data_IF_308287229578
#
_entry.id   IF_308287229578
#
_cell.length_a   1.000
_cell.length_b   1.000
_cell.length_c   1.000
_cell.angle_alpha   90.00
_cell.angle_beta   90.00
_cell.angle_gamma   90.00
#
_symmetry.space_group_name_H-M   'P 1'
#
loop_
_entity.id
_entity.type
_entity.pdbx_description
1 polymer ?
#
# COMPACT_ATOMS: atom_id res chain seq x y z
N UNK A 1 -20.06 -3.67 17.18
CA UNK A 1 -19.94 -4.38 16.51
C UNK A 1 -17.77 -4.64 16.23
N UNK A 2 -17.58 -5.79 16.50
CA UNK A 2 -16.23 -6.25 17.05
C UNK A 2 -15.46 -6.16 15.66
N UNK A 3 -14.39 -5.26 15.33
CA UNK A 3 -13.32 -5.69 14.65
C UNK A 3 -12.47 -6.80 14.90
N UNK A 4 -12.03 -7.95 14.06
CA UNK A 4 -11.84 -9.09 13.59
C UNK A 4 -10.49 -8.92 12.78
N UNK A 5 -10.19 -8.20 11.75
CA UNK A 5 -9.04 -7.61 10.97
C UNK A 5 -8.96 -6.23 10.78
N UNK A 6 -7.63 -6.04 10.38
CA UNK A 6 -7.32 -4.62 10.08
C UNK A 6 -6.32 -4.56 8.29
N UNK A 7 -6.43 -3.98 7.56
CA UNK A 7 -6.21 -3.98 6.96
C UNK A 7 -5.03 -2.41 6.94
N UNK A 8 -4.14 -2.58 6.15
CA UNK A 8 -3.06 -1.18 6.40
C UNK A 8 -2.75 -1.26 5.10
N UNK A 9 -2.97 0.44 4.72
CA UNK A 9 -2.25 0.98 3.64
C UNK A 9 -0.33 0.85 3.81
N UNK A 10 0.53 0.63 3.20
CA UNK A 10 2.32 0.30 2.94
C UNK A 10 2.24 1.79 3.64
N UNK A 11 2.44 2.97 1.92
CA UNK A 11 3.25 3.64 1.98
C UNK A 11 3.06 4.74 2.90
N UNK A 12 3.56 5.65 3.43
CA UNK A 12 2.63 6.58 4.13
C UNK A 12 2.08 6.38 5.88
N UNK A 13 2.07 5.01 5.32
CA UNK A 13 1.18 4.13 6.52
C UNK A 13 1.87 3.96 7.30
N UNK A 14 2.56 2.78 7.08
CA UNK A 14 3.30 1.56 7.70
C UNK A 14 4.84 1.90 7.24
N UNK A 15 5.30 1.97 5.93
CA UNK A 15 6.54 2.41 5.63
C UNK A 15 6.47 4.03 5.08
N UNK A 16 7.81 4.55 5.55
CA UNK A 16 7.81 6.15 5.21
C UNK A 16 9.63 6.00 4.00
N UNK A 17 9.55 7.19 3.26
CA UNK A 17 10.81 7.32 2.76
C UNK A 17 11.79 7.10 3.41
N UNK A 18 13.02 7.08 3.70
CA UNK A 18 14.08 6.93 4.21
C UNK A 18 14.70 8.14 3.82
N UNK A 19 14.60 9.08 2.85
CA UNK A 19 15.03 9.87 1.84
C UNK A 19 13.80 10.57 1.26
N UNK A 20 14.22 11.25 0.09
CA UNK A 20 13.16 11.66 -0.79
C UNK A 20 12.80 10.63 -1.90
N UNK A 21 11.39 10.76 -1.97
CA UNK A 21 10.87 9.70 -2.97
C UNK A 21 11.04 10.82 -4.20
N UNK A 22 11.47 9.32 -5.12
CA UNK A 22 11.47 10.03 -6.61
C UNK A 22 10.58 9.11 -7.34
N UNK A 23 9.78 8.19 -7.36
CA UNK A 23 8.89 7.89 -8.17
C UNK A 23 9.56 7.55 -9.54
N UNK A 24 10.33 6.83 -10.00
CA UNK A 24 11.29 6.22 -11.19
C UNK A 24 10.21 6.29 -12.30
N UNK A 25 9.46 5.19 -12.02
CA UNK A 25 8.31 4.96 -12.94
C UNK A 25 7.64 6.19 -13.89
N UNK A 26 7.70 7.38 -13.20
CA UNK A 26 7.23 8.52 -14.08
C UNK A 26 7.88 8.88 -14.81
N UNK A 27 8.96 8.53 -15.36
CA UNK A 27 10.03 9.07 -16.53
C UNK A 27 10.08 8.37 -17.76
N UNK A 28 9.15 7.05 -17.39
CA UNK A 28 8.38 6.42 -18.55
C UNK A 28 7.42 7.01 -19.46
N UNK A 29 6.54 8.08 -18.50
CA UNK A 29 5.52 8.94 -19.14
C UNK A 29 5.53 10.54 -19.28
N UNK A 30 5.05 10.85 -20.10
CA UNK A 30 5.26 12.08 -20.36
C UNK A 30 3.76 12.79 -19.71
N UNK A 31 3.33 12.15 -18.29
CA UNK A 31 2.49 12.77 -18.01
C UNK A 31 2.65 14.20 -17.29
N UNK A 32 1.65 14.83 -17.13
CA UNK A 32 1.57 15.91 -16.13
C UNK A 32 1.25 15.35 -14.31
N UNK A 33 2.11 16.49 -13.78
CA UNK A 33 2.01 16.19 -12.22
C UNK A 33 0.60 16.28 -11.89
N UNK A 34 0.26 14.63 -11.61
CA UNK A 34 -1.06 14.45 -10.74
C UNK A 34 -2.34 13.92 -11.99
N UNK A 35 -1.50 13.37 -13.43
CA UNK A 35 -2.17 12.34 -14.05
C UNK A 35 -2.35 11.28 -13.58
N UNK A 36 -3.33 11.05 -12.36
CA UNK A 36 -3.63 9.44 -12.46
C UNK A 36 -3.43 7.97 -13.02
N UNK A 37 -4.59 8.45 -14.06
CA UNK A 37 -4.85 7.77 -15.36
C UNK A 37 -3.44 6.75 -15.74
N UNK A 38 -2.47 7.41 -16.34
CA UNK A 38 -0.94 6.81 -16.99
C UNK A 38 -0.41 6.28 -15.91
N UNK A 39 -0.59 6.36 -14.60
CA UNK A 39 0.47 5.36 -13.37
C UNK A 39 -0.11 4.03 -13.64
N UNK A 40 -1.96 3.87 -13.64
CA UNK A 40 -2.44 2.87 -13.72
C UNK A 40 -1.77 1.57 -14.17
N UNK A 41 -1.69 1.42 -15.23
CA UNK A 41 -0.81 0.32 -15.76
C UNK A 41 0.06 -0.66 -14.88
N UNK A 42 0.95 0.50 -14.30
CA UNK A 42 2.79 0.25 -13.57
C UNK A 42 2.05 -0.28 -12.12
N UNK A 43 0.92 0.05 -11.98
CA UNK A 43 0.21 -0.16 -10.55
C UNK A 43 -0.58 -1.69 -10.45
N UNK A 44 -1.32 -2.00 -11.92
CA UNK A 44 -2.20 -3.42 -11.61
C UNK A 44 -1.51 -4.15 -12.97
N UNK A 45 -0.30 -4.05 -13.38
CA UNK A 45 0.22 -5.34 -14.11
C UNK A 45 1.68 -5.88 -13.37
N UNK A 46 1.05 -7.04 -13.39
CA UNK A 46 2.57 -7.92 -12.38
C UNK A 46 4.10 -7.85 -13.46
N UNK A 47 4.52 -7.24 -13.88
CA UNK A 47 5.80 -6.91 -14.68
C UNK A 47 6.31 -5.97 -14.22
N UNK A 48 7.91 -6.34 -14.48
CA UNK A 48 8.83 -5.63 -14.21
C UNK A 48 9.04 -4.12 -14.84
N UNK A 49 9.53 -2.81 -14.54
CA UNK A 49 9.86 -1.89 -15.38
C UNK A 49 10.06 -1.78 -16.61
N UNK A 50 11.13 -3.14 -16.67
CA UNK A 50 12.14 -2.91 -18.25
C UNK A 50 10.69 -3.52 -19.34
N UNK A 51 9.64 -3.97 -18.58
CA UNK A 51 8.60 -4.56 -19.73
C UNK A 51 7.66 -3.08 -19.96
N UNK A 52 7.98 -2.41 -18.95
CA UNK A 52 7.06 -0.99 -19.52
C UNK A 52 7.96 0.00 -20.85
N UNK A 53 8.73 -0.11 -20.02
CA UNK A 53 10.28 0.65 -20.52
C UNK A 53 10.42 0.01 -22.31
N UNK A 54 10.14 -1.00 -22.54
CA UNK A 54 10.63 -1.73 -23.65
C UNK A 54 8.74 -1.62 -25.06
N UNK A 55 7.86 -1.64 -24.28
CA UNK A 55 6.80 -1.72 -24.62
C UNK A 55 6.39 0.26 -25.23
N UNK A 56 6.73 0.95 -24.14
CA UNK A 56 6.98 2.52 -24.40
C UNK A 56 8.12 3.08 -25.35
N UNK A 57 9.24 1.97 -25.93
CA UNK A 57 10.11 2.15 -26.59
C UNK A 57 11.43 3.45 -25.63
N UNK A 58 11.26 2.98 -24.48
CA UNK A 58 12.18 3.88 -23.82
C UNK A 58 13.22 3.16 -22.96
N UNK A 59 13.55 2.47 -23.24
CA UNK A 59 14.50 1.30 -22.94
C UNK A 59 15.73 2.05 -22.62
N UNK A 60 16.34 3.05 -23.06
CA UNK A 60 17.33 3.72 -22.92
C UNK A 60 17.66 4.44 -21.53
N UNK A 61 16.01 4.96 -20.89
CA UNK A 61 16.33 5.19 -19.51
C UNK A 61 16.15 4.07 -18.65
N UNK A 62 16.38 3.15 -18.82
CA UNK A 62 16.47 1.93 -17.58
C UNK A 62 17.62 1.67 -16.87
N UNK A 63 18.79 2.56 -17.15
CA UNK A 63 19.71 2.32 -15.84
C UNK A 63 19.58 3.32 -14.94
N UNK A 64 19.06 4.25 -15.60
CA UNK A 64 18.75 5.87 -14.63
C UNK A 64 17.29 5.16 -13.74
N UNK A 65 16.43 3.97 -13.50
CA UNK A 65 15.36 4.39 -13.57
C UNK A 65 15.68 3.04 -12.56
N UNK A 66 16.41 1.96 -12.78
CA UNK A 66 17.09 0.94 -12.16
C UNK A 66 17.77 1.33 -11.09
N UNK A 67 18.28 2.29 -11.00
CA UNK A 67 19.03 2.69 -9.83
C UNK A 67 18.21 3.21 -9.01
N UNK A 68 17.58 4.55 -9.68
CA UNK A 68 17.09 4.60 -8.56
C UNK A 68 15.46 4.79 -8.03
N UNK A 69 15.10 3.30 -8.63
CA UNK A 69 14.31 2.28 -7.69
C UNK A 69 15.32 1.51 -6.91
N UNK A 70 16.50 0.98 -7.00
CA UNK A 70 17.24 0.50 -5.66
C UNK A 70 17.44 1.55 -4.74
N UNK A 71 17.79 2.51 -4.87
CA UNK A 71 18.05 4.38 -4.11
C UNK A 71 16.84 3.73 -2.66
N UNK A 72 16.00 4.02 -3.65
CA UNK A 72 14.37 4.38 -3.47
C UNK A 72 14.03 2.94 -2.65
N UNK A 73 13.76 2.04 -2.88
CA UNK A 73 13.66 0.74 -1.89
C UNK A 73 15.18 0.07 -1.24
N UNK A 74 16.20 0.47 -1.25
CA UNK A 74 17.07 0.65 0.09
C UNK A 74 16.59 1.61 0.95
N UNK A 75 16.12 3.00 0.55
CA UNK A 75 15.65 3.54 1.67
C UNK A 75 14.45 3.52 2.69
N UNK A 76 13.78 2.42 2.24
CA UNK A 76 12.20 2.25 2.75
C UNK A 76 12.53 1.55 4.37
N UNK A 77 12.28 2.55 5.23
CA UNK A 77 11.54 1.73 6.38
C UNK A 77 10.52 1.97 7.30
N UNK A 78 10.35 1.30 8.35
CA UNK A 78 8.94 0.61 9.29
C UNK A 78 8.90 2.23 10.18
N UNK A 79 7.68 2.96 10.00
CA UNK A 79 7.63 4.17 11.49
C UNK A 79 7.96 3.69 12.66
N UNK A 80 8.20 4.08 13.59
CA UNK A 80 8.95 3.68 14.77
C UNK A 80 7.54 2.80 15.62
N UNK A 81 6.49 3.01 15.25
CA UNK A 81 5.10 2.75 16.24
C UNK A 81 4.58 1.46 15.39
N UNK A 82 5.28 1.02 14.35
CA UNK A 82 4.71 0.08 13.61
C UNK A 82 4.98 -1.29 13.98
N UNK A 83 5.74 -1.97 14.80
CA UNK A 83 6.50 -3.27 15.22
C UNK A 83 5.60 -3.65 16.38
N UNK A 84 5.29 -2.06 17.43
CA UNK A 84 5.06 -2.28 18.54
C UNK A 84 2.94 -2.50 18.33
N UNK A 85 2.74 -1.96 17.65
CA UNK A 85 1.14 -2.06 17.13
C UNK A 85 0.95 -3.28 16.43
N UNK A 86 1.53 -3.83 15.57
CA UNK A 86 1.64 -4.89 14.84
C UNK A 86 1.31 -6.18 15.80
N UNK A 87 2.76 -5.79 16.85
CA UNK A 87 2.41 -7.13 18.13
C UNK A 87 1.01 -6.81 19.42
N UNK A 88 0.62 -6.07 19.17
CA UNK A 88 -0.44 -5.74 19.72
C UNK A 88 -1.99 -5.96 19.18
N UNK A 89 -1.70 -6.20 18.16
CA UNK A 89 -3.33 -6.45 17.35
C UNK A 89 -3.02 -8.67 17.34
N UNK A 90 -1.75 -8.37 17.16
CA UNK A 90 -1.69 -10.08 16.66
C UNK A 90 -1.97 -10.53 18.45
N UNK A 91 -1.77 -9.87 19.39
CA UNK A 91 -2.34 -10.21 20.62
C UNK A 91 -3.13 -10.38 21.31
N UNK A 92 -4.07 -9.56 20.46
CA UNK A 92 -5.53 -9.39 20.24
C UNK A 92 -6.32 -10.17 19.89
N UNK A 93 -5.52 -11.22 19.21
CA UNK A 93 -6.03 -12.37 17.91
C UNK A 93 -6.64 -11.50 16.77
N UNK A 94 -6.12 -10.38 16.45
CA UNK A 94 -6.60 -9.78 15.07
C UNK A 94 -6.10 -10.38 13.96
N UNK A 95 -6.57 -10.37 13.23
CA UNK A 95 -5.75 -10.61 11.08
C UNK A 95 -5.29 -9.12 11.19
N UNK A 96 -3.84 -8.97 10.32
CA UNK A 96 -3.48 -8.03 9.74
C UNK A 96 -2.88 -8.60 8.47
N UNK A 97 -4.05 -7.37 7.52
CA UNK A 97 -3.06 -7.33 6.11
C UNK A 97 -2.41 -5.95 5.78
N UNK A 98 -2.11 -6.07 4.54
CA UNK A 98 -1.23 -5.09 4.22
C UNK A 98 -2.38 -4.88 2.58
N UNK A 99 -2.30 -3.86 2.24
CA UNK A 99 -3.04 -3.78 1.09
C UNK A 99 -2.58 -1.99 0.35
N UNK A 100 -1.98 -2.23 -0.29
CA UNK A 100 -1.10 -1.38 -1.04
C UNK A 100 -1.10 -1.39 -2.83
N UNK A 101 -1.39 0.12 -3.17
CA UNK A 101 -0.90 0.75 -4.35
C UNK A 101 0.26 0.58 -4.79
N UNK A 102 0.84 -0.57 -5.44
CA UNK A 102 2.44 -0.16 -5.54
C UNK A 102 2.48 -1.37 -6.66
N UNK A 103 4.27 -0.98 -7.28
CA UNK A 103 4.47 -1.34 -8.56
C UNK A 103 5.30 -2.58 -7.97
N UNK A 104 5.58 -3.58 -9.33
CA UNK A 104 6.49 -4.59 -9.28
C UNK A 104 7.70 -4.46 -7.76
N UNK A 105 8.55 -3.92 -8.33
CA UNK A 105 9.90 -3.97 -7.41
C UNK A 105 9.35 -3.70 -6.33
N UNK A 106 8.31 -2.75 -5.06
CA UNK A 106 8.61 -2.71 -4.12
C UNK A 106 7.44 -3.75 -3.42
N UNK A 107 7.25 -4.68 -4.15
CA UNK A 107 6.32 -5.91 -3.06
C UNK A 107 7.40 -6.62 -2.23
N UNK A 108 8.89 -7.24 -3.02
CA UNK A 108 9.62 -7.59 -1.87
C UNK A 108 10.52 -7.44 -0.83
N UNK A 109 10.68 -6.05 -1.21
CA UNK A 109 11.01 -5.16 -0.14
C UNK A 109 9.25 -4.72 1.04
N UNK A 110 8.41 -4.57 0.64
CA UNK A 110 7.06 -4.72 1.64
C UNK A 110 7.22 -5.97 2.52
N UNK A 111 7.27 -6.89 1.83
CA UNK A 111 7.21 -8.25 2.33
C UNK A 111 8.29 -8.87 3.57
N UNK A 112 9.28 -7.87 3.06
CA UNK A 112 10.60 -8.05 3.80
C UNK A 112 10.43 -6.95 5.26
N UNK A 113 9.89 -5.80 4.94
CA UNK A 113 9.35 -5.17 6.11
C UNK A 113 8.60 -5.67 6.93
N UNK A 114 7.32 -6.02 6.58
CA UNK A 114 6.73 -6.81 7.10
C UNK A 114 6.24 -8.18 6.81
N UNK A 115 7.20 -8.79 7.44
CA UNK A 115 7.07 -10.26 8.01
C UNK A 115 5.63 -10.87 8.34
N UNK A 116 5.36 -12.13 8.46
CA UNK A 116 3.92 -12.63 9.38
C UNK A 116 2.91 -12.00 8.99
N UNK A 117 2.68 -10.82 8.12
CA UNK A 117 0.88 -10.95 8.14
C UNK A 117 -0.18 -11.77 7.75
N UNK A 118 -1.34 -11.66 7.99
CA UNK A 118 -1.93 -12.77 7.28
C UNK A 118 -2.46 -12.69 6.00
N UNK A 119 -2.11 -11.52 5.38
CA UNK A 119 -2.06 -11.41 3.87
C UNK A 119 -1.47 -10.30 3.63
N UNK A 120 -1.02 -10.25 1.67
CA UNK A 120 -0.97 -9.33 1.28
C UNK A 120 -1.66 -9.29 -0.42
N UNK A 121 -1.80 -8.05 -0.23
CA UNK A 121 -3.17 -7.70 -1.25
C UNK A 121 -2.10 -6.42 -2.05
N UNK A 122 -1.67 -6.58 -2.81
CA UNK A 122 -0.69 -5.70 -3.92
C UNK A 122 -1.36 -5.42 -5.13
N UNK A 123 -1.70 -4.28 -5.74
CA UNK A 123 -2.39 -3.60 -6.67
C UNK A 123 -2.15 -4.49 -8.19
N UNK A 124 -0.72 -4.76 -8.37
CA UNK A 124 -0.21 -5.45 -8.99
C UNK A 124 -0.09 -7.05 -9.31
N UNK A 125 -0.62 -7.51 -8.20
CA UNK A 125 -0.85 -9.08 -8.57
C UNK A 125 -2.26 -9.00 -8.83
N UNK A 126 -3.00 -8.36 -7.91
CA UNK A 126 -4.34 -8.13 -8.26
C UNK A 126 -5.06 -7.83 -9.52
N UNK A 127 -4.39 -7.06 -10.38
CA UNK A 127 -4.68 -6.73 -11.56
C UNK A 127 -5.64 -5.49 -11.30
N UNK A 128 -6.08 -4.94 -9.81
CA UNK A 128 -6.71 -4.29 -9.38
C UNK A 128 -6.10 -3.19 -7.96
N UNK A 129 -5.98 -2.30 -8.66
CA UNK A 129 -5.72 -0.78 -7.54
C UNK A 129 -7.37 0.02 -6.65
N UNK A 130 -6.92 0.38 -5.39
CA UNK A 130 -7.63 1.10 -4.74
C UNK A 130 -7.69 2.55 -5.25
N UNK A 131 -8.96 2.47 -5.61
CA UNK A 131 -10.41 2.72 -4.40
C UNK A 131 -11.41 1.57 -5.40
N UNK A 132 -10.77 0.94 -6.15
CA UNK A 132 -11.96 -0.27 -7.07
C UNK A 132 -11.84 -1.60 -5.93
N UNK A 133 -13.57 -1.37 -6.13
CA UNK A 133 -13.96 -2.43 -4.93
C UNK A 133 -13.36 -4.05 -4.90
N UNK A 134 -13.00 -4.19 -6.26
CA UNK A 134 -11.84 -5.74 -5.86
C UNK A 134 -11.14 -6.38 -5.00
N UNK A 135 -10.07 -4.76 -4.85
CA UNK A 135 -8.88 -4.98 -3.93
C UNK A 135 -9.58 -5.16 -2.65
N UNK A 136 -10.84 -4.40 -2.41
CA UNK A 136 -11.38 -4.22 -0.84
C UNK A 136 -11.93 -6.01 -0.73
N UNK A 137 -12.70 -6.52 -1.86
CA UNK A 137 -13.17 -7.85 -1.61
C UNK A 137 -12.41 -8.80 -1.52
N UNK A 138 -11.19 -8.58 -2.27
CA UNK A 138 -10.01 -9.75 -2.21
C UNK A 138 -9.49 -9.20 -1.04
N UNK A 139 -9.28 -8.04 -0.37
CA UNK A 139 -8.70 -8.25 1.64
C UNK A 139 -9.63 -8.86 2.32
N UNK A 140 -10.75 -8.46 2.49
CA UNK A 140 -11.69 -9.09 3.42
C UNK A 140 -12.01 -10.60 3.09
N UNK A 141 -11.43 -11.14 1.75
CA UNK A 141 -11.82 -12.96 1.22
C UNK A 141 -10.29 -13.62 2.14
N UNK A 142 -9.28 -12.56 1.62
CA UNK A 142 -7.99 -13.02 2.33
C UNK A 142 -7.62 -12.86 4.03
N UNK A 143 -8.57 -12.30 4.73
CA UNK A 143 -8.71 -12.13 6.04
C UNK A 143 -9.72 -12.65 6.26
N UNK A 144 -10.31 -13.36 4.88
CA UNK A 144 -11.79 -14.38 5.74
C UNK A 144 -12.63 -13.76 6.80
N UNK A 145 -12.82 -12.26 6.74
CA UNK A 145 -13.97 -11.87 7.41
C UNK A 145 -15.23 -11.18 6.15
N UNK A 146 -15.80 -10.30 6.97
CA UNK A 146 -17.20 -9.83 6.52
C UNK A 146 -16.54 -8.02 5.91
N UNK A 147 -17.04 -7.62 5.51
CA UNK A 147 -16.32 -6.19 5.35
C UNK A 147 -16.49 -4.98 6.91
N UNK A 148 -18.00 -5.29 7.29
CA UNK A 148 -17.94 -4.59 8.50
C UNK A 148 -17.31 -5.14 9.66
N UNK A 149 -16.30 -6.28 9.79
CA UNK A 149 -15.40 -6.82 10.43
C UNK A 149 -14.39 -6.20 10.44
N UNK A 150 -14.13 -5.43 9.30
CA UNK A 150 -12.46 -4.87 8.85
C UNK A 150 -12.54 -3.40 9.26
N UNK A 151 -11.36 -3.35 9.59
CA UNK A 151 -10.61 -1.78 9.40
C UNK A 151 -9.80 -1.67 9.19
N UNK A 152 -10.23 -0.94 7.71
CA UNK A 152 -9.37 -0.07 6.47
C UNK A 152 -8.20 1.02 7.34
N UNK A 153 -6.60 1.00 7.16
CA UNK A 153 -5.99 2.38 7.95
C UNK A 153 -5.42 2.71 7.01
N UNK A 154 -5.08 4.16 6.21
CA UNK A 154 -4.22 4.64 5.38
C UNK A 154 -4.09 6.03 5.41
N UNK A 155 -3.17 6.15 4.65
CA UNK A 155 -3.08 8.26 4.80
C UNK A 155 -3.92 8.40 3.57
N UNK A 156 -4.32 7.72 2.19
CA UNK A 156 -5.12 8.52 1.45
C UNK A 156 -6.89 8.67 1.58
N UNK A 157 -7.19 9.73 1.79
CA UNK A 157 -8.67 10.25 1.89
C UNK A 157 -9.14 9.20 1.34
N UNK A 158 -9.23 9.05 -0.41
CA UNK A 158 -10.36 8.72 -1.62
C UNK A 158 -9.33 6.59 -1.35
N UNK A 159 -8.43 6.60 -1.37
CA UNK A 159 -8.44 5.11 -1.38
C UNK A 159 -8.17 4.17 0.02
N UNK A 160 -8.08 5.04 1.15
CA UNK A 160 -7.70 4.26 2.31
C UNK A 160 -9.13 4.77 3.35
N UNK A 161 -10.08 5.94 3.27
CA UNK A 161 -10.86 6.09 3.91
C UNK A 161 -12.28 5.96 3.40
N UNK A 162 -12.31 6.51 2.09
CA UNK A 162 -13.81 7.16 1.45
C UNK A 162 -13.83 5.56 0.66
N UNK A 163 -12.83 4.67 0.33
CA UNK A 163 -12.89 3.35 -0.94
C UNK A 163 -14.10 2.21 0.38
N UNK A 164 -12.91 2.30 1.35
CA UNK A 164 -12.93 1.15 2.22
C UNK A 164 -14.45 1.29 2.70
N UNK A 165 -14.61 2.21 2.90
CA UNK A 165 -16.32 2.75 3.52
C UNK A 165 -17.10 2.85 2.01
N UNK A 166 -17.35 3.07 1.32
CA UNK A 166 -18.19 2.84 0.47
C UNK A 166 -18.19 1.19 -0.41
N UNK A 167 -17.54 0.54 0.14
CA UNK A 167 -17.25 -1.29 0.23
C UNK A 167 -18.48 -1.67 1.16
N UNK A 168 -18.45 -0.96 2.61
CA UNK A 168 -19.00 -0.90 3.85
C UNK A 168 -18.13 -1.62 4.99
N UNK A 169 -16.60 -1.33 4.67
CA UNK A 169 -15.91 -1.45 5.63
C UNK A 169 -15.74 -0.23 6.59
N UNK A 170 -14.88 -0.33 7.76
CA UNK A 170 -15.04 0.87 8.72
C UNK A 170 -13.63 1.07 8.13
N UNK A 171 -13.05 2.32 8.61
CA UNK A 171 -11.92 3.13 7.67
C UNK A 171 -11.37 4.41 9.11
N UNK A 172 -10.44 4.08 8.98
CA UNK A 172 -9.12 4.77 9.94
C UNK A 172 -8.51 5.92 8.88
N UNK A 173 -8.69 6.96 8.99
CA UNK A 173 -7.95 8.11 7.80
C UNK A 173 -6.43 8.48 9.13
N UNK A 174 -5.35 8.54 8.30
CA UNK A 174 -4.32 8.35 9.29
C UNK A 174 -3.56 9.76 8.54
N UNK A 175 -3.47 10.63 9.25
CA UNK A 175 -2.61 11.93 8.81
C UNK A 175 -1.73 12.52 9.45
N UNK A 176 -0.31 11.40 9.03
CA UNK A 176 0.45 12.00 9.69
C UNK A 176 1.24 13.25 9.60
N UNK A 177 0.93 13.96 8.89
CA UNK A 177 1.48 15.20 8.44
C UNK A 177 0.76 16.42 9.69
N UNK A 178 -0.67 15.67 10.19
CA UNK A 178 -0.76 16.50 11.54
C UNK A 178 -0.56 15.86 12.48
N UNK A 179 0.46 14.71 12.93
CA UNK A 179 1.09 14.25 13.79
C UNK A 179 0.14 12.84 14.06
N UNK A 180 -0.56 12.93 13.47
CA UNK A 180 -1.61 11.23 13.81
C UNK A 180 -0.78 10.49 13.73
N UNK A 181 -0.71 9.07 14.86
CA UNK A 181 -0.09 7.93 14.35
C UNK A 181 -0.95 6.84 14.36
N UNK A 182 -0.40 5.33 14.15
CA UNK A 182 -1.33 4.79 13.79
C UNK A 182 -1.84 4.27 15.17
N UNK A 183 -1.65 4.50 16.42
CA UNK A 183 -2.18 4.30 17.96
C UNK A 183 -3.49 5.05 18.02
N UNK A 184 -3.55 6.52 17.28
CA UNK A 184 -4.45 7.25 17.19
C UNK A 184 -5.65 7.08 16.10
N UNK A 185 -5.15 6.15 14.97
CA UNK A 185 -6.48 5.46 14.01
C UNK A 185 -6.60 4.28 14.80
N UNK A 186 -6.31 3.68 15.30
CA UNK A 186 -6.58 2.24 16.56
C UNK A 186 -7.43 2.43 17.95
N UNK A 187 -8.04 4.01 17.94
CA UNK A 187 -8.70 4.09 19.25
C UNK A 187 -9.82 3.22 18.78
N UNK A 188 -10.41 2.05 20.07
CA UNK A 188 -11.57 1.55 20.32
C UNK A 188 -11.08 0.44 19.53
N UNK A 189 -10.07 0.02 18.96
CA UNK A 189 -9.81 -1.44 18.56
C UNK A 189 -8.55 -2.41 19.15
N UNK A 190 -8.03 -1.30 20.04
CA UNK A 190 -6.70 -1.95 20.88
C UNK A 190 -7.33 -1.87 22.47
#
# INVERSE_FOLDING_TARGET
>A
MTIRAVAFDAFGTLIGYGGRRINPYLRLVDAAPGEKAARLPFLTRNVPVDVFADELGRTHLLPVIQRELAEEVAGLRLFDEVDVTLRKLRAAGTRIAVCSNLAYEYGAAVRRLLPDLDAYLFSYELGAAKPDPAIYAATCTALGCRPREALFIGDSRRCDFEGPRGFGMQAGWLDRKNGLTLLDALQGVL
#
